data_IF_519527946833
#
_entry.id   IF_519527946833
#
_cell.length_a   1.000
_cell.length_b   1.000
_cell.length_c   1.000
_cell.angle_alpha   90.00
_cell.angle_beta   90.00
_cell.angle_gamma   90.00
#
_symmetry.space_group_name_H-M   'P 1'
#
loop_
_entity.id
_entity.type
_entity.pdbx_description
1 polymer ?
#
# COMPACT_ATOMS: atom_id res chain seq x y z
N UNK A 1 11.68 2.13 9.70
CA UNK A 1 10.63 1.11 9.61
C UNK A 1 10.34 -0.24 10.16
N UNK A 2 9.54 -0.47 10.97
CA UNK A 2 9.39 -1.77 11.08
C UNK A 2 9.42 -3.04 10.92
N UNK A 3 10.45 -4.09 10.87
CA UNK A 3 10.89 -5.12 10.35
C UNK A 3 9.97 -5.89 10.44
N UNK A 4 8.72 -6.18 9.55
CA UNK A 4 7.84 -7.30 9.73
C UNK A 4 6.56 -6.87 9.31
N UNK A 5 5.43 -5.94 10.00
CA UNK A 5 4.80 -5.05 9.64
C UNK A 5 4.15 -4.58 7.77
N UNK A 6 3.41 -5.64 7.21
CA UNK A 6 3.07 -5.54 6.08
C UNK A 6 1.62 -5.25 5.57
N UNK A 7 0.93 -5.32 6.83
CA UNK A 7 -0.46 -5.06 6.95
C UNK A 7 -0.58 -3.40 6.43
N UNK A 8 -1.25 -3.10 5.62
CA UNK A 8 -1.42 -1.42 5.38
C UNK A 8 -2.88 -0.95 6.79
N UNK A 9 -3.57 -2.39 7.22
CA UNK A 9 -4.96 -1.55 8.04
C UNK A 9 -4.42 -1.85 9.29
N UNK A 10 -3.12 -2.20 9.73
CA UNK A 10 -2.24 -2.66 10.88
C UNK A 10 -1.61 -1.28 10.74
N UNK A 11 -0.94 -1.09 9.78
CA UNK A 11 -0.03 0.32 9.98
C UNK A 11 -1.12 1.71 10.22
N UNK A 12 -2.21 1.65 9.74
CA UNK A 12 -3.07 2.79 9.86
C UNK A 12 -3.95 2.66 11.23
N UNK A 13 -4.23 1.97 11.46
CA UNK A 13 -5.05 1.44 12.89
C UNK A 13 -4.12 1.47 14.14
N UNK A 14 -2.42 1.47 14.28
CA UNK A 14 -1.42 0.96 15.45
C UNK A 14 -0.67 2.45 14.65
N UNK A 15 -0.01 2.47 16.12
CA UNK A 15 1.26 3.82 16.26
C UNK A 15 2.48 3.72 15.41
N UNK A 16 1.90 3.94 14.04
CA UNK A 16 2.82 3.06 12.83
C UNK A 16 3.37 4.40 11.78
N UNK A 17 4.30 4.40 11.23
CA UNK A 17 4.73 5.43 9.78
C UNK A 17 3.85 4.84 8.81
N UNK A 18 3.28 5.67 7.92
CA UNK A 18 3.08 5.43 6.61
C UNK A 18 3.74 6.18 5.65
N UNK A 19 4.15 5.88 4.17
CA UNK A 19 4.75 6.70 3.49
C UNK A 19 3.03 6.59 2.61
N UNK A 20 2.85 7.35 1.88
CA UNK A 20 1.81 7.36 1.64
C UNK A 20 2.38 7.43 0.26
N UNK A 21 1.29 6.54 -0.71
CA UNK A 21 1.84 5.86 -2.40
C UNK A 21 0.48 5.52 -3.37
N UNK A 22 -0.39 6.36 -2.62
CA UNK A 22 -2.08 6.27 -3.29
C UNK A 22 -1.87 7.22 -4.55
N UNK A 23 -1.39 8.43 -4.60
CA UNK A 23 -1.30 9.02 -5.66
C UNK A 23 -0.58 8.52 -6.93
N UNK A 24 0.54 7.68 -6.55
CA UNK A 24 1.19 6.37 -7.61
C UNK A 24 0.21 5.32 -7.61
N UNK A 25 -0.33 4.37 -7.03
CA UNK A 25 -0.97 3.26 -6.82
C UNK A 25 -2.62 4.14 -8.13
N UNK A 26 -3.24 5.32 -7.29
CA UNK A 26 -3.78 5.89 -8.62
C UNK A 26 -3.61 5.88 -9.86
N UNK A 27 -2.28 6.24 -10.71
CA UNK A 27 -1.62 6.40 -11.77
C UNK A 27 -2.14 4.97 -12.22
N UNK A 28 -1.42 4.15 -11.54
CA UNK A 28 -1.08 2.40 -11.46
C UNK A 28 -2.63 1.73 -11.97
N UNK A 29 -3.12 2.21 -11.74
CA UNK A 29 -4.73 1.50 -11.88
C UNK A 29 -5.13 2.13 -13.11
N UNK A 30 -4.99 3.86 -13.35
CA UNK A 30 -5.81 4.48 -14.71
C UNK A 30 -5.13 3.75 -16.05
N UNK A 31 -3.33 3.67 -15.33
CA UNK A 31 -2.99 3.10 -17.02
C UNK A 31 -3.03 1.58 -17.02
N UNK A 32 -3.95 1.15 -18.21
CA UNK A 32 -3.71 -0.46 -17.85
C UNK A 32 -2.63 -0.96 -18.56
N UNK A 33 -2.24 -2.03 -17.96
CA UNK A 33 -0.62 -3.00 -17.77
C UNK A 33 -0.48 -3.70 -17.26
N UNK A 34 0.76 -3.92 -17.37
CA UNK A 34 1.71 -5.15 -16.57
C UNK A 34 2.60 -4.42 -16.04
N UNK A 35 2.78 -4.64 -14.43
CA UNK A 35 3.66 -4.30 -14.05
C UNK A 35 4.53 -5.07 -12.85
N UNK A 36 5.67 -5.16 -13.09
CA UNK A 36 6.49 -6.05 -12.55
C UNK A 36 7.38 -5.30 -11.05
N UNK A 37 7.00 -5.50 -10.02
CA UNK A 37 7.48 -4.88 -8.94
C UNK A 37 9.13 -5.00 -9.02
N UNK A 38 10.04 -5.14 -9.62
CA UNK A 38 10.95 -5.41 -9.19
C UNK A 38 11.89 -4.58 -8.16
N UNK A 39 12.79 -5.08 -7.14
CA UNK A 39 12.76 -3.80 -6.23
C UNK A 39 13.94 -5.00 -5.14
N UNK A 40 14.85 -4.90 -4.44
CA UNK A 40 15.95 -5.84 -3.00
C UNK A 40 14.59 -6.41 -2.10
N UNK A 41 15.00 -6.92 -1.45
CA UNK A 41 14.67 -7.65 -0.52
C UNK A 41 14.12 -7.04 0.61
N UNK A 42 12.55 -6.83 1.21
CA UNK A 42 11.90 -5.85 2.51
C UNK A 42 12.03 -4.44 2.06
N UNK A 43 11.65 -4.00 0.72
CA UNK A 43 11.31 -2.73 -0.11
C UNK A 43 10.05 -2.38 -0.19
N UNK A 44 8.87 -3.42 0.68
CA UNK A 44 7.43 -3.15 0.99
C UNK A 44 6.54 -3.39 -0.81
N UNK A 45 7.23 -4.28 -0.99
CA UNK A 45 6.52 -4.95 -1.91
C UNK A 45 5.06 -5.53 -1.44
N UNK A 46 5.16 -6.43 -0.41
CA UNK A 46 3.82 -7.05 -0.02
C UNK A 46 3.02 -5.68 0.28
N UNK A 47 3.69 -4.90 1.33
CA UNK A 47 2.69 -3.81 1.86
C UNK A 47 1.96 -3.28 0.90
N UNK A 48 2.68 -3.04 -0.61
CA UNK A 48 2.04 -2.01 -1.79
C UNK A 48 0.70 -2.73 -2.44
N UNK A 49 1.09 -4.28 -2.04
CA UNK A 49 -0.14 -4.95 -2.73
C UNK A 49 -1.35 -5.59 -1.85
N UNK A 50 -0.67 -5.35 -0.45
CA UNK A 50 -2.29 -5.23 0.39
C UNK A 50 -2.48 -4.06 0.32
N UNK A 51 -2.29 -2.93 0.66
CA UNK A 51 -2.86 -1.70 0.26
C UNK A 51 -3.51 -1.35 -0.58
N UNK A 52 -3.24 -1.95 -2.40
CA UNK A 52 -4.19 -2.49 -2.71
C UNK A 52 -5.20 -3.29 -2.76
N UNK A 53 -4.92 -4.23 -2.52
CA UNK A 53 -6.20 -5.04 -2.09
C UNK A 53 -7.22 -4.34 -1.42
N UNK A 54 -6.64 -3.46 0.25
CA UNK A 54 -7.47 -3.09 1.13
C UNK A 54 -8.44 -1.98 -0.08
N UNK A 55 -7.82 -0.92 -0.69
CA UNK A 55 -8.22 -0.32 -1.54
C UNK A 55 -9.39 -1.03 -2.94
N UNK A 56 -9.35 -1.67 -3.60
CA UNK A 56 -10.23 -2.39 -4.24
C UNK A 56 -11.15 -3.41 -2.77
N UNK A 57 -11.31 -3.80 -1.95
CA UNK A 57 -11.89 -4.33 -0.92
C UNK A 57 -12.83 -2.96 -0.63
N UNK A 58 -12.71 -1.84 -1.24
CA UNK A 58 -13.59 -0.72 -0.38
C UNK A 58 -13.25 0.02 1.03
N UNK A 59 -12.51 -0.32 1.39
CA UNK A 59 -12.11 -0.06 2.70
C UNK A 59 -11.74 1.18 3.32
N UNK A 60 -12.72 2.22 2.51
CA UNK A 60 -12.71 3.75 2.56
C UNK A 60 -11.91 4.32 3.93
N UNK A 61 -12.31 3.74 4.91
CA UNK A 61 -12.30 4.65 6.48
C UNK A 61 -10.38 4.20 6.35
N UNK A 62 -9.83 3.25 6.22
CA UNK A 62 -8.39 3.19 5.95
C UNK A 62 -7.98 4.17 5.10
N UNK A 63 -7.90 4.97 3.92
CA UNK A 63 -8.04 5.43 3.59
C UNK A 63 -7.86 7.18 3.79
N UNK A 64 -8.69 7.29 4.91
CA UNK A 64 -8.73 8.67 5.27
C UNK A 64 -7.72 9.41 5.67
N UNK A 65 -7.99 11.02 5.10
CA UNK A 65 -6.46 11.59 5.81
C UNK A 65 -4.91 11.36 5.12
N UNK A 66 -5.48 10.55 4.04
CA UNK A 66 -3.99 10.54 3.20
C UNK A 66 -3.91 10.83 1.82
#
# INVERSE_FOLDING_TARGET
LPIGVQSFEKIRTGDYYYVDKTPYIHRLIEQAGYYFLSRPRRFGKSLLLDTLHQLFEAKEPLFRGL
#
